data_IF_652843646503
#
_entry.id   IF_652843646503
#
_cell.length_a   1.000
_cell.length_b   1.000
_cell.length_c   1.000
_cell.angle_alpha   90.00
_cell.angle_beta   90.00
_cell.angle_gamma   90.00
#
_symmetry.space_group_name_H-M   'P 1'
#
loop_
_entity.id
_entity.type
_entity.pdbx_description
1 polymer ?
#
# COMPACT_ATOMS: atom_id res chain seq x y z
N UNK A 1 22.10 34.91 19.56
CA UNK A 1 21.02 34.79 18.85
C UNK A 1 21.66 35.76 17.41
N UNK A 2 21.01 35.35 15.79
CA UNK A 2 21.15 36.39 15.17
C UNK A 2 20.09 37.30 14.70
N UNK A 3 20.08 38.09 14.00
CA UNK A 3 19.24 38.97 13.79
C UNK A 3 17.77 38.45 13.44
N UNK A 4 18.05 37.53 12.99
CA UNK A 4 16.34 36.66 12.38
C UNK A 4 16.04 35.97 13.50
N UNK A 5 16.80 35.91 14.60
CA UNK A 5 16.38 35.04 15.50
C UNK A 5 15.38 36.16 16.54
N UNK A 6 16.50 37.34 16.75
CA UNK A 6 16.23 38.24 17.36
C UNK A 6 14.45 39.06 17.26
N UNK A 7 14.30 39.12 15.56
CA UNK A 7 13.12 39.74 15.29
C UNK A 7 11.83 38.63 15.28
N UNK A 8 12.13 37.25 15.38
CA UNK A 8 11.18 35.81 16.06
C UNK A 8 11.31 36.44 17.01
N UNK A 9 11.83 36.66 17.96
CA UNK A 9 11.46 36.70 19.24
C UNK A 9 10.92 37.84 19.96
N UNK A 10 10.97 38.99 19.52
CA UNK A 10 10.25 40.77 19.83
C UNK A 10 9.40 39.90 19.07
N UNK A 11 8.60 39.75 17.78
CA UNK A 11 7.41 39.32 17.51
C UNK A 11 7.18 38.60 18.41
N UNK A 12 7.16 37.05 18.99
CA UNK A 12 6.34 35.98 19.58
C UNK A 12 6.06 37.35 20.92
N UNK A 13 6.89 38.08 21.78
CA UNK A 13 6.52 38.66 22.90
C UNK A 13 5.65 40.12 22.55
N UNK A 14 5.81 40.14 21.63
CA UNK A 14 4.70 41.32 21.58
C UNK A 14 3.20 40.94 20.96
N UNK A 15 3.21 39.95 20.34
CA UNK A 15 2.17 39.29 19.67
C UNK A 15 1.63 38.97 21.11
N UNK A 16 -0.32 39.10 20.80
CA UNK A 16 -1.45 39.08 21.45
C UNK A 16 -2.01 37.70 21.76
N UNK A 17 -1.85 37.29 20.93
CA UNK A 17 -2.47 35.83 20.53
C UNK A 17 -2.53 35.07 20.11
N UNK A 18 -1.82 35.00 18.87
CA UNK A 18 -1.30 33.60 17.88
C UNK A 18 -0.58 33.91 16.68
N UNK A 19 0.80 33.39 16.86
CA UNK A 19 1.48 33.33 16.12
C UNK A 19 1.54 32.29 14.85
N UNK A 20 1.44 33.39 13.50
CA UNK A 20 1.72 32.10 12.18
C UNK A 20 2.81 32.62 11.49
N UNK A 21 3.47 31.23 11.40
CA UNK A 21 4.79 30.81 10.85
C UNK A 21 5.38 29.60 9.84
N UNK A 22 4.67 29.56 9.55
CA UNK A 22 4.78 28.38 8.08
C UNK A 22 5.46 28.53 7.15
N UNK A 23 6.23 27.59 6.69
CA UNK A 23 7.27 27.84 5.69
C UNK A 23 8.16 29.00 5.81
N UNK A 24 8.77 29.15 6.93
CA UNK A 24 9.87 30.39 7.20
C UNK A 24 11.41 29.99 7.25
N UNK A 25 11.24 28.72 7.24
CA UNK A 25 12.71 28.33 7.34
C UNK A 25 13.57 28.03 8.65
N UNK A 26 12.63 28.54 9.64
CA UNK A 26 13.30 29.12 10.85
C UNK A 26 14.74 28.11 11.63
N UNK A 27 14.16 26.62 11.50
CA UNK A 27 15.06 25.37 11.84
C UNK A 27 14.80 25.58 13.34
N UNK A 28 15.98 24.81 13.91
CA UNK A 28 15.91 24.55 15.12
C UNK A 28 16.22 25.71 15.86
N UNK A 29 16.94 27.14 15.24
CA UNK A 29 17.41 27.70 16.27
C UNK A 29 16.33 28.56 15.97
N UNK A 30 15.32 28.74 15.24
CA UNK A 30 14.43 29.54 15.27
C UNK A 30 13.27 29.21 16.36
N UNK A 31 13.30 27.72 16.22
CA UNK A 31 12.37 27.32 17.09
C UNK A 31 12.73 27.54 19.08
N UNK A 32 14.65 27.59 19.26
CA UNK A 32 14.75 27.49 20.25
C UNK A 32 14.09 29.86 20.59
N UNK A 33 14.94 30.04 19.52
CA UNK A 33 14.14 31.57 19.87
C UNK A 33 12.43 31.86 20.24
N UNK A 34 12.20 30.89 19.86
CA UNK A 34 10.31 30.83 19.82
C UNK A 34 10.35 30.27 21.19
N UNK A 35 10.95 29.58 21.34
CA UNK A 35 10.95 29.07 23.15
C UNK A 35 11.57 29.62 23.63
N UNK A 36 12.07 30.81 23.94
CA UNK A 36 13.11 31.61 24.81
C UNK A 36 11.93 32.67 24.56
N UNK A 37 11.17 33.16 23.79
CA UNK A 37 10.37 34.11 24.03
C UNK A 37 8.72 33.36 24.81
N UNK A 38 8.48 32.33 24.26
CA UNK A 38 7.54 31.82 25.27
C UNK A 38 7.62 31.91 26.74
N UNK A 39 9.01 31.59 27.05
CA UNK A 39 8.70 31.68 28.75
C UNK A 39 8.59 32.99 29.31
N UNK A 40 8.51 34.03 28.47
CA UNK A 40 8.36 35.17 29.06
C UNK A 40 6.88 35.88 28.10
N UNK A 41 6.37 35.54 27.69
CA UNK A 41 5.13 35.85 26.94
C UNK A 41 4.04 35.16 27.96
N UNK A 42 3.18 36.13 28.24
CA UNK A 42 2.02 35.66 28.80
C UNK A 42 0.93 36.00 28.29
N UNK A 43 0.74 35.92 26.89
CA UNK A 43 -0.64 36.60 26.33
C UNK A 43 -0.85 35.45 24.72
N UNK A 44 0.51 35.10 24.14
CA UNK A 44 0.57 33.76 23.12
C UNK A 44 -0.62 32.72 23.29
N UNK A 45 -1.76 32.71 22.54
CA UNK A 45 -2.37 31.31 22.76
C UNK A 45 -1.93 30.35 21.58
N UNK A 46 -1.78 30.68 20.91
CA UNK A 46 -1.55 29.38 19.37
C UNK A 46 -0.40 30.06 18.68
N UNK A 47 0.57 28.79 18.41
CA UNK A 47 1.46 28.47 17.64
C UNK A 47 1.56 27.91 16.76
N UNK A 48 1.95 28.26 14.84
CA UNK A 48 1.87 27.77 14.19
C UNK A 48 3.24 27.84 13.51
N UNK A 49 4.23 26.73 13.62
CA UNK A 49 5.47 26.64 13.04
C UNK A 49 5.64 25.50 12.23
N UNK A 50 4.79 24.98 11.33
CA UNK A 50 4.84 24.01 10.30
C UNK A 50 6.26 24.58 9.15
N UNK A 51 6.40 23.67 8.16
CA UNK A 51 7.14 23.45 7.34
C UNK A 51 8.38 24.37 7.06
N UNK A 52 9.21 24.88 8.76
CA UNK A 52 9.98 24.96 9.20
C UNK A 52 11.50 24.19 8.53
N UNK A 53 11.81 22.99 8.63
CA UNK A 53 12.89 22.26 8.83
C UNK A 53 13.45 22.03 10.66
N UNK A 54 12.27 22.29 11.25
CA UNK A 54 12.21 21.92 12.79
C UNK A 54 12.79 20.39 13.01
N UNK A 55 13.63 19.93 13.42
CA UNK A 55 13.61 18.49 14.18
C UNK A 55 13.22 17.81 15.45
N UNK A 56 13.49 17.17 15.48
CA UNK A 56 13.69 16.63 17.31
C UNK A 56 14.44 17.96 18.12
N UNK A 57 15.22 18.44 18.02
CA UNK A 57 15.94 19.11 18.99
C UNK A 57 14.98 20.33 19.11
N UNK A 58 14.84 20.98 18.07
CA UNK A 58 13.84 22.14 18.03
C UNK A 58 12.16 22.00 18.62
N UNK A 59 12.07 21.01 18.63
CA UNK A 59 10.43 20.55 19.09
C UNK A 59 10.84 20.26 20.47
N UNK A 60 11.54 19.70 21.11
CA UNK A 60 11.94 19.11 22.18
C UNK A 60 12.26 20.98 23.15
N UNK A 61 13.21 21.87 22.64
CA UNK A 61 13.07 23.38 22.74
C UNK A 61 11.55 23.61 22.90
N UNK A 62 10.82 23.59 22.22
CA UNK A 62 9.00 23.90 22.58
C UNK A 62 8.70 23.26 23.30
N UNK A 63 8.80 22.08 23.79
CA UNK A 63 8.12 21.15 24.34
C UNK A 63 8.38 21.22 25.80
N UNK A 64 9.58 22.05 25.93
CA UNK A 64 10.51 21.94 27.43
C UNK A 64 9.40 23.24 27.99
N UNK A 65 9.48 24.20 27.06
CA UNK A 65 8.95 25.48 27.85
C UNK A 65 7.27 25.27 27.37
N UNK A 66 6.78 24.24 27.29
CA UNK A 66 5.27 23.98 27.77
C UNK A 66 5.19 23.48 28.50
N UNK A 67 6.10 23.10 29.19
CA UNK A 67 6.16 22.69 31.02
C UNK A 67 5.93 24.01 31.96
N UNK A 68 6.59 25.42 31.72
CA UNK A 68 6.37 26.38 32.44
C UNK A 68 5.70 27.11 31.71
N UNK A 69 5.27 27.58 30.48
CA UNK A 69 4.03 28.29 29.50
C UNK A 69 2.86 27.93 30.12
N UNK A 70 2.01 28.59 30.63
CA UNK A 70 0.47 28.23 31.26
C UNK A 70 -0.53 29.07 30.22
N UNK A 71 -0.09 29.89 29.03
CA UNK A 71 -1.05 30.40 27.83
C UNK A 71 -1.06 30.35 26.74
N UNK A 72 -0.23 29.27 26.37
CA UNK A 72 -0.23 28.69 25.15
C UNK A 72 -1.24 26.97 25.19
N UNK A 73 -3.00 27.12 24.53
CA UNK A 73 -3.47 26.20 24.18
C UNK A 73 -3.46 25.79 22.82
N UNK A 74 -2.57 25.99 21.63
CA UNK A 74 -2.60 25.18 20.51
C UNK A 74 -1.16 25.21 19.80
N UNK A 75 -0.72 24.14 19.41
CA UNK A 75 0.69 23.99 18.42
C UNK A 75 0.70 23.06 17.87
N UNK A 76 1.16 23.60 16.52
CA UNK A 76 1.28 23.04 15.03
C UNK A 76 2.43 22.81 14.63
N UNK A 77 2.69 21.77 14.70
CA UNK A 77 4.43 21.68 14.23
C UNK A 77 4.09 21.05 12.90
N UNK A 78 3.39 20.60 12.30
CA UNK A 78 3.43 20.15 11.02
C UNK A 78 4.26 20.01 9.74
N UNK A 79 4.46 19.01 9.17
CA UNK A 79 5.32 19.09 7.90
C UNK A 79 6.98 19.17 8.57
N UNK A 80 7.03 19.20 9.95
CA UNK A 80 8.61 18.76 10.21
C UNK A 80 8.99 17.83 10.36
N UNK A 81 10.40 17.69 10.68
CA UNK A 81 11.37 16.40 11.02
C UNK A 81 11.60 15.96 12.29
N UNK A 82 10.66 15.90 13.00
CA UNK A 82 10.02 15.65 14.76
C UNK A 82 10.61 14.52 15.05
N UNK A 83 9.94 13.62 14.49
CA UNK A 83 10.18 12.25 14.73
C UNK A 83 10.18 11.63 16.20
N UNK A 84 10.41 10.24 16.56
CA UNK A 84 9.83 9.80 17.98
C UNK A 84 10.38 10.71 18.91
N UNK A 85 11.66 11.14 18.81
CA UNK A 85 12.65 11.66 19.95
C UNK A 85 11.93 13.05 20.45
N UNK A 86 11.12 13.82 19.11
CA UNK A 86 10.63 15.15 19.65
C UNK A 86 9.22 14.77 20.14
N UNK A 87 8.74 13.73 19.44
CA UNK A 87 7.18 13.19 20.17
C UNK A 87 7.36 12.71 21.67
N UNK A 88 8.47 12.27 21.92
CA UNK A 88 8.68 11.84 23.36
C UNK A 88 8.78 13.23 24.46
N UNK A 89 9.25 13.92 23.75
CA UNK A 89 9.11 15.37 24.40
C UNK A 89 8.28 16.43 24.83
N UNK A 90 7.20 15.97 23.52
CA UNK A 90 6.17 16.81 23.99
C UNK A 90 4.90 16.24 24.71
N UNK A 91 5.36 14.51 24.79
CA UNK A 91 4.85 13.21 25.74
C UNK A 91 5.16 13.86 27.28
N UNK A 92 6.47 14.08 27.38
CA UNK A 92 7.24 14.65 28.63
C UNK A 92 6.37 15.98 29.16
N UNK A 93 5.88 16.71 28.10
CA UNK A 93 5.71 18.53 28.39
C UNK A 93 4.12 18.26 28.71
N UNK A 94 2.97 17.42 28.03
CA UNK A 94 2.50 17.32 28.41
C UNK A 94 1.79 16.17 29.65
N UNK A 95 2.32 15.84 30.30
CA UNK A 95 2.37 15.24 31.42
C UNK A 95 2.09 16.19 32.77
N UNK A 96 2.68 17.46 32.54
CA UNK A 96 2.94 18.36 33.00
C UNK A 96 2.08 19.57 33.08
N UNK A 97 1.79 19.69 31.60
CA UNK A 97 0.85 21.08 31.09
C UNK A 97 -0.43 20.78 31.22
N UNK A 98 -1.11 21.69 31.80
CA UNK A 98 -2.74 21.80 32.22
C UNK A 98 -3.53 22.96 31.24
N UNK A 99 -2.44 23.48 30.00
CA UNK A 99 -3.67 24.33 29.10
C UNK A 99 -3.76 23.85 27.80
N UNK A 100 -2.65 22.92 27.68
CA UNK A 100 -2.71 22.78 25.85
C UNK A 100 -3.82 22.33 25.75
N UNK A 101 -4.75 22.30 24.53
CA UNK A 101 -6.08 21.76 23.90
C UNK A 101 -5.73 20.69 22.77
N UNK A 102 -5.25 21.87 21.69
CA UNK A 102 -4.79 21.35 20.11
C UNK A 102 -3.12 20.83 20.48
N UNK A 103 -3.09 19.68 19.50
CA UNK A 103 -1.56 19.95 18.96
C UNK A 103 -1.86 18.51 18.29
N UNK A 104 -0.68 19.83 17.03
CA UNK A 104 -0.85 18.64 15.61
C UNK A 104 0.84 18.54 15.51
N UNK A 105 1.06 17.36 15.04
CA UNK A 105 2.05 16.48 15.31
C UNK A 105 2.15 15.90 13.41
N UNK A 106 1.09 16.30 12.47
CA UNK A 106 0.69 16.16 11.32
C UNK A 106 1.65 15.38 10.40
N UNK A 107 2.17 14.77 9.72
CA UNK A 107 3.41 14.52 8.67
C UNK A 107 4.96 14.92 9.59
N UNK A 108 5.06 14.36 10.66
CA UNK A 108 6.27 14.97 11.13
C UNK A 108 7.27 13.55 11.67
N UNK A 109 7.00 12.48 11.16
CA UNK A 109 7.96 11.34 10.73
C UNK A 109 7.84 10.26 12.19
N UNK A 110 6.68 10.59 12.84
CA UNK A 110 6.36 9.71 13.77
C UNK A 110 6.43 8.48 13.59
N UNK A 111 6.51 7.33 14.21
CA UNK A 111 6.72 5.73 14.16
C UNK A 111 5.54 5.58 15.65
N UNK A 112 5.99 4.00 15.63
CA UNK A 112 5.08 3.48 16.83
C UNK A 112 5.73 3.89 18.04
N UNK A 113 7.02 4.31 18.23
CA UNK A 113 7.26 4.26 19.78
C UNK A 113 7.53 6.29 19.79
N UNK A 114 7.18 6.71 18.75
CA UNK A 114 6.41 8.59 19.20
C UNK A 114 5.00 8.79 19.59
N UNK A 115 4.07 7.36 18.76
CA UNK A 115 2.73 7.17 19.26
C UNK A 115 3.08 6.59 20.27
N UNK A 116 3.31 5.89 20.92
CA UNK A 116 3.36 5.36 22.37
C UNK A 116 3.66 6.27 23.65
N UNK A 117 4.62 6.91 23.11
CA UNK A 117 5.08 8.12 24.07
C UNK A 117 3.68 9.08 24.54
N UNK A 118 2.87 9.26 23.35
CA UNK A 118 2.07 10.51 23.60
C UNK A 118 0.91 9.28 24.16
N UNK A 119 0.73 8.11 23.79
CA UNK A 119 -0.20 7.58 23.99
C UNK A 119 -0.44 6.98 25.67
N UNK A 120 0.76 6.82 26.28
CA UNK A 120 1.26 6.75 27.65
C UNK A 120 0.91 8.26 28.63
N UNK A 121 1.05 9.16 27.95
CA UNK A 121 0.66 10.79 28.55
C UNK A 121 -0.71 10.83 28.28
N UNK A 122 -1.65 10.54 27.04
CA UNK A 122 -2.88 10.79 27.28
C UNK A 122 -3.82 9.69 28.41
N UNK A 123 -2.81 8.92 28.97
CA UNK A 123 -3.69 8.12 29.83
C UNK A 123 -3.73 9.21 31.52
N UNK A 124 -2.90 9.87 31.56
CA UNK A 124 -2.68 11.08 32.49
C UNK A 124 -3.00 12.45 32.03
N UNK A 125 -3.18 13.25 30.98
CA UNK A 125 -3.09 14.36 30.57
C UNK A 125 -4.50 14.45 30.68
N UNK A 126 -5.72 15.46 30.90
CA UNK A 126 -6.73 15.52 31.23
C UNK A 126 -7.14 17.31 30.37
N UNK A 127 -6.42 17.60 29.83
CA UNK A 127 -6.37 18.55 29.23
C UNK A 127 -6.92 18.92 27.33
N UNK A 128 -5.91 18.01 26.83
CA UNK A 128 -5.98 18.10 24.67
C UNK A 128 -7.37 17.21 24.70
N UNK A 129 -7.53 17.82 23.59
CA UNK A 129 -8.97 17.86 23.11
C UNK A 129 -8.79 17.05 22.05
N UNK A 130 -7.88 18.07 21.14
CA UNK A 130 -7.78 17.96 19.90
C UNK A 130 -5.84 17.28 19.62
N UNK A 131 -6.09 16.09 18.50
CA UNK A 131 -4.74 15.38 18.63
C UNK A 131 -4.45 14.95 16.86
N UNK A 132 -3.28 15.72 16.55
CA UNK A 132 -3.19 15.44 14.62
C UNK A 132 -1.88 14.47 15.12
N UNK A 133 -2.25 13.24 14.36
CA UNK A 133 -1.11 12.54 13.99
C UNK A 133 -0.93 11.76 12.85
N UNK A 134 -1.80 12.39 12.20
CA UNK A 134 -1.79 11.59 10.43
C UNK A 134 -0.78 12.09 9.69
N UNK A 135 -0.54 11.21 8.74
CA UNK A 135 0.51 11.50 7.93
C UNK A 135 2.10 11.52 8.17
N UNK A 136 1.34 10.24 9.17
CA UNK A 136 2.98 9.70 10.22
C UNK A 136 3.59 8.28 9.22
N UNK A 137 4.11 7.27 10.17
CA UNK A 137 4.70 6.32 10.42
C UNK A 137 4.24 5.08 11.26
N UNK A 138 3.16 5.67 12.18
CA UNK A 138 2.47 4.80 13.05
C UNK A 138 1.51 3.84 12.29
N UNK A 139 2.53 2.44 12.91
CA UNK A 139 1.27 1.14 12.24
C UNK A 139 0.73 0.40 13.68
N UNK A 140 0.70 -0.96 13.66
CA UNK A 140 -0.91 -1.49 14.72
C UNK A 140 -0.30 -1.73 16.23
N UNK A 141 0.96 -1.62 16.36
CA UNK A 141 1.62 -1.44 17.68
C UNK A 141 1.41 0.10 18.46
N UNK A 142 1.31 1.17 17.46
CA UNK A 142 1.47 2.61 17.85
C UNK A 142 0.05 2.55 17.91
N UNK A 143 -1.10 1.77 17.08
CA UNK A 143 -2.42 2.25 16.95
C UNK A 143 -2.88 1.35 18.64
N UNK A 144 -2.11 0.35 19.39
CA UNK A 144 -2.75 -0.71 19.66
C UNK A 144 -2.50 0.56 21.35
N UNK A 145 -1.25 0.97 21.07
CA UNK A 145 -0.89 2.12 22.44
C UNK A 145 -2.06 3.02 22.42
N UNK A 146 -2.39 3.89 21.37
CA UNK A 146 -3.13 4.93 21.77
C UNK A 146 -4.79 4.44 21.96
N UNK A 147 -4.95 3.46 21.82
CA UNK A 147 -6.32 2.40 22.02
C UNK A 147 -6.30 2.00 23.12
N UNK A 148 -5.30 1.49 23.90
CA UNK A 148 -5.00 1.27 25.61
C UNK A 148 -5.13 2.97 26.68
N UNK A 149 -4.53 4.06 25.69
CA UNK A 149 -4.87 4.91 26.51
C UNK A 149 -5.99 5.98 26.25
N UNK A 150 -6.56 5.42 24.84
CA UNK A 150 -8.53 5.77 25.04
C UNK A 150 -9.27 5.00 25.66
N UNK A 151 -9.05 3.95 25.94
CA UNK A 151 -10.10 3.23 27.17
C UNK A 151 -10.56 4.33 28.30
N UNK A 152 -9.07 4.84 28.96
CA UNK A 152 -9.01 5.68 30.26
C UNK A 152 -8.93 7.45 29.95
N UNK A 153 -8.66 7.77 28.91
CA UNK A 153 -8.71 8.95 28.74
C UNK A 153 -10.10 9.48 28.17
N UNK A 154 -10.16 10.44 29.15
CA UNK A 154 -11.94 11.12 29.16
C UNK A 154 -11.76 12.79 28.82
N UNK A 155 -10.82 12.96 27.80
CA UNK A 155 -10.80 14.54 27.18
C UNK A 155 -10.59 14.00 25.86
N UNK A 156 -9.98 13.67 25.74
CA UNK A 156 -9.48 13.55 23.92
C UNK A 156 -11.20 13.81 23.48
N UNK A 157 -11.57 14.45 22.44
CA UNK A 157 -12.78 14.48 21.60
C UNK A 157 -12.45 14.17 19.96
N UNK A 158 -11.41 14.90 19.29
CA UNK A 158 -11.04 14.55 18.08
C UNK A 158 -9.60 14.25 17.97
N UNK A 159 -9.73 13.22 17.06
CA UNK A 159 -8.13 11.84 16.96
C UNK A 159 -7.98 11.64 15.07
N UNK A 160 -7.09 12.61 15.00
CA UNK A 160 -6.33 12.53 13.42
C UNK A 160 -5.60 11.00 13.25
N UNK A 161 -5.58 9.97 13.30
CA UNK A 161 -4.63 8.96 12.61
C UNK A 161 -4.88 8.47 10.55
N UNK A 162 -5.43 9.15 10.08
CA UNK A 162 -5.54 9.10 8.40
C UNK A 162 -4.11 8.78 7.96
N UNK A 163 -3.59 8.30 6.77
CA UNK A 163 -2.35 8.35 6.52
C UNK A 163 -1.82 8.00 6.86
N UNK A 164 -1.70 6.66 7.88
CA UNK A 164 -0.37 6.16 8.41
C UNK A 164 -0.72 5.13 7.74
N UNK A 165 0.26 4.05 8.76
CA UNK A 165 0.03 2.41 8.68
C UNK A 165 -0.21 1.32 9.27
N UNK A 166 -1.53 1.65 9.61
CA UNK A 166 -2.26 0.98 10.53
C UNK A 166 -3.39 -0.07 9.83
N UNK A 167 -3.10 -1.21 9.92
CA UNK A 167 -3.56 -2.42 9.63
C UNK A 167 -4.65 -3.08 10.60
N UNK A 168 -4.66 -4.54 10.37
CA UNK A 168 -6.59 -4.96 11.04
C UNK A 168 -6.30 -4.97 12.49
N UNK A 169 -4.96 -5.28 12.71
CA UNK A 169 -4.97 -5.64 14.54
C UNK A 169 -4.92 -3.90 14.88
N UNK A 170 -4.52 -2.95 14.76
CA UNK A 170 -4.65 -1.27 15.46
C UNK A 170 -5.58 -1.06 14.74
N UNK A 171 -6.64 -1.49 14.21
CA UNK A 171 -8.38 -0.97 13.93
C UNK A 171 -9.23 -1.69 14.57
N UNK A 172 -8.38 -3.19 15.37
CA UNK A 172 -9.77 -4.07 15.93
C UNK A 172 -8.98 -3.33 17.34
N UNK A 173 -8.07 -2.99 18.03
CA UNK A 173 -7.73 -2.70 19.06
C UNK A 173 -8.36 -0.86 19.79
N UNK A 174 -8.09 -0.29 18.69
CA UNK A 174 -9.12 0.53 18.82
C UNK A 174 -10.59 0.70 18.49
N UNK A 175 -11.13 -0.12 17.84
CA UNK A 175 -12.28 -0.99 17.66
C UNK A 175 -12.85 -1.04 19.23
N UNK A 176 -12.29 -1.81 19.96
CA UNK A 176 -12.21 -2.25 21.38
C UNK A 176 -12.66 -1.08 22.24
N UNK A 177 -11.28 -0.23 22.25
CA UNK A 177 -11.47 1.00 22.84
C UNK A 177 -12.28 2.03 22.52
N UNK A 178 -13.06 1.85 22.17
CA UNK A 178 -14.41 2.96 21.39
C UNK A 178 -15.36 2.28 21.94
N UNK A 179 -15.34 0.85 21.98
CA UNK A 179 -16.60 0.14 23.27
C UNK A 179 -16.65 1.11 24.28
N UNK A 180 -15.41 0.96 25.26
CA UNK A 180 -14.89 1.78 26.47
C UNK A 180 -15.37 3.06 26.62
N UNK A 181 -14.56 4.12 25.56
CA UNK A 181 -14.43 5.69 25.54
C UNK A 181 -15.62 6.28 25.23
N UNK A 182 -16.23 7.91 26.22
CA UNK A 182 -17.41 7.81 26.24
C UNK A 182 -17.39 9.39 26.12
N UNK A 183 -16.33 9.55 25.12
CA UNK A 183 -15.62 10.91 24.72
C UNK A 183 -15.59 11.44 23.86
N UNK A 184 -14.59 10.56 22.98
CA UNK A 184 -14.29 10.70 21.51
C UNK A 184 -15.23 10.93 20.90
N UNK A 185 -15.49 11.56 19.76
CA UNK A 185 -16.94 12.31 18.80
C UNK A 185 -16.29 12.36 17.91
N UNK A 186 -14.63 12.40 16.93
CA UNK A 186 -13.96 12.18 16.01
C UNK A 186 -13.13 11.35 15.99
N UNK A 187 -13.03 10.86 14.85
CA UNK A 187 -11.98 9.57 14.81
C UNK A 187 -11.67 9.45 13.28
N UNK A 188 -10.67 10.07 12.43
CA UNK A 188 -9.93 10.05 11.28
C UNK A 188 -8.83 8.56 10.85
N UNK A 189 -9.39 7.62 10.16
CA UNK A 189 -8.69 6.78 9.65
C UNK A 189 -8.78 6.07 8.43
N UNK A 190 -9.22 7.27 7.60
CA UNK A 190 -8.99 7.42 6.06
C UNK A 190 -7.12 6.53 5.72
N UNK A 191 -7.43 6.67 4.87
CA UNK A 191 -6.07 6.27 3.82
C UNK A 191 -5.09 5.52 5.00
N UNK A 192 -5.12 4.27 5.46
CA UNK A 192 -4.43 3.59 6.10
C UNK A 192 -4.37 2.37 5.58
N UNK A 193 -3.75 0.73 5.91
CA UNK A 193 -4.10 -0.36 5.75
C UNK A 193 -4.83 -0.94 6.04
N UNK A 194 -6.24 -0.57 6.47
CA UNK A 194 -7.36 -1.14 7.37
C UNK A 194 -8.12 -2.28 6.09
N UNK A 195 -7.83 -3.48 6.39
CA UNK A 195 -8.67 -4.38 5.20
C UNK A 195 -10.05 -4.87 5.74
N UNK A 196 -10.96 -5.86 5.47
CA UNK A 196 -11.85 -5.76 6.33
C UNK A 196 -12.50 -6.12 7.14
N UNK A 197 -11.63 -7.04 8.11
CA UNK A 197 -11.98 -7.11 9.35
C UNK A 197 -11.84 -6.01 10.24
N UNK A 198 -10.67 -5.23 10.05
CA UNK A 198 -10.58 -3.96 10.61
C UNK A 198 -11.52 -3.19 10.80
N UNK A 199 -12.33 -2.86 9.50
CA UNK A 199 -13.25 -2.21 8.90
C UNK A 199 -14.53 -2.74 9.78
N UNK A 200 -14.89 -4.46 9.81
CA UNK A 200 -15.76 -4.52 10.86
C UNK A 200 -16.03 -4.56 12.00
N UNK A 201 -14.66 -4.69 12.17
CA UNK A 201 -14.47 -4.15 13.70
C UNK A 201 -14.86 -2.96 14.05
N UNK A 202 -14.42 -2.00 13.65
CA UNK A 202 -14.78 -0.56 14.08
C UNK A 202 -16.08 0.03 13.15
N UNK A 203 -16.86 -1.23 12.52
CA UNK A 203 -18.19 -0.59 12.20
C UNK A 203 -19.25 -1.35 12.56
N UNK A 204 -19.25 -2.43 13.99
CA UNK A 204 -19.81 -2.89 15.23
C UNK A 204 -19.56 -1.83 16.55
N UNK A 205 -18.14 -1.71 16.78
CA UNK A 205 -17.92 -0.73 17.44
C UNK A 205 -18.74 0.86 17.50
N UNK A 206 -18.77 1.31 15.96
CA UNK A 206 -19.61 2.87 15.85
C UNK A 206 -21.10 2.54 16.47
N UNK A 207 -21.39 1.06 16.15
CA UNK A 207 -23.13 0.78 16.45
C UNK A 207 -23.82 0.98 17.72
N UNK A 208 -22.47 0.47 18.88
CA UNK A 208 -22.60 0.31 20.55
C UNK A 208 -21.95 2.01 20.74
N UNK A 209 -20.94 2.61 20.41
CA UNK A 209 -20.23 4.09 20.88
C UNK A 209 -21.67 5.18 20.35
N UNK A 210 -22.45 5.28 20.99
CA UNK A 210 -23.53 6.53 20.79
C UNK A 210 -23.01 7.65 21.03
N UNK A 211 -21.90 7.51 21.12
CA UNK A 211 -21.22 9.28 21.45
C UNK A 211 -20.29 9.66 20.14
N UNK A 212 -19.77 8.77 19.54
CA UNK A 212 -19.11 8.92 18.13
C UNK A 212 -19.40 9.57 16.94
N UNK A 213 -19.15 10.26 16.48
CA UNK A 213 -20.44 11.31 15.95
C UNK A 213 -19.73 11.60 14.16
N UNK A 214 -18.34 11.63 14.46
CA UNK A 214 -17.84 11.23 12.41
C UNK A 214 -16.77 9.65 12.83
N UNK A 215 -16.92 9.34 12.53
CA UNK A 215 -15.63 7.84 11.69
C UNK A 215 -15.71 7.49 10.46
N UNK A 216 -14.22 8.11 10.18
CA UNK A 216 -13.46 8.09 8.91
C UNK A 216 -12.96 7.00 8.25
N UNK A 217 -13.08 6.43 7.58
CA UNK A 217 -12.19 4.69 7.31
C UNK A 217 -12.45 4.61 5.97
N UNK A 218 -12.80 5.70 4.87
CA UNK A 218 -12.20 5.20 3.45
C UNK A 218 -10.93 5.34 3.15
N UNK A 219 -10.67 5.10 1.55
CA UNK A 219 -9.72 4.82 0.98
C UNK A 219 -8.62 3.99 2.19
N UNK A 220 -8.97 2.96 2.30
CA UNK A 220 -7.66 2.42 2.50
C UNK A 220 -6.87 1.85 1.73
N UNK A 221 -5.61 1.50 1.60
CA UNK A 221 -4.65 1.12 0.79
C UNK A 221 -4.19 -0.39 1.22
N UNK A 222 -4.14 -1.05 0.36
CA UNK A 222 -3.56 -2.55 -0.32
C UNK A 222 -2.04 -2.47 0.82
N UNK A 223 -2.25 -3.25 2.19
CA UNK A 223 -1.03 -3.50 2.34
C UNK A 223 0.19 -3.89 2.09
N UNK A 224 -0.11 -4.51 0.66
CA UNK A 224 0.68 -5.21 -0.30
C UNK A 224 1.30 -4.05 -1.20
N UNK A 225 0.64 -2.77 -1.42
CA UNK A 225 1.16 -1.78 -2.07
C UNK A 225 2.91 -1.14 -1.08
N UNK A 226 2.55 -1.71 -0.09
CA UNK A 226 3.81 -1.16 0.91
C UNK A 226 4.96 -2.20 0.58
N UNK A 227 4.70 -3.39 0.22
CA UNK A 227 5.55 -4.62 -0.48
C UNK A 227 5.75 -4.44 -1.48
N UNK A 228 5.27 -3.68 -2.35
CA UNK A 228 5.53 -3.80 -3.72
C UNK A 228 6.10 -2.56 -3.81
N UNK A 229 6.53 -1.37 -3.13
CA UNK A 229 7.23 -0.25 -2.92
C UNK A 229 8.79 -1.64 -2.35
N UNK A 230 10.19 -0.83 -3.24
CA UNK A 230 11.04 -1.62 -3.42
C UNK A 230 11.64 -0.53 -2.02
N UNK A 231 11.51 -1.25 -0.74
CA UNK A 231 12.06 -0.99 0.71
C UNK A 231 13.76 -1.60 0.73
N UNK A 232 13.98 -0.59 0.28
CA UNK A 232 15.63 -0.86 0.61
C UNK A 232 16.26 -2.14 0.59
N UNK A 233 15.76 -3.02 -0.52
CA UNK A 233 16.88 -4.02 -1.01
C UNK A 233 18.23 -3.18 -1.74
N UNK A 234 18.98 -3.31 -0.66
CA UNK A 234 20.17 -2.85 -1.97
C UNK A 234 20.28 -4.28 -3.19
N UNK A 235 21.70 -3.37 -3.63
CA UNK A 235 21.94 -4.19 -4.98
C UNK A 235 21.80 -5.48 -5.13
N UNK A 236 22.73 -6.03 -3.84
CA UNK A 236 22.86 -7.35 -3.42
C UNK A 236 22.06 -8.54 -2.68
N UNK A 237 21.19 -7.66 -2.10
CA UNK A 237 19.51 -8.45 -1.77
C UNK A 237 19.24 -9.13 -3.08
N UNK A 238 18.97 -8.22 -3.41
CA UNK A 238 18.12 -8.60 -5.48
C UNK A 238 19.17 -9.14 -6.23
N UNK A 239 20.51 -9.08 -5.94
CA UNK A 239 21.31 -10.63 -6.72
C UNK A 239 21.40 -11.98 -5.62
N UNK A 240 21.36 -11.64 -4.91
CA UNK A 240 21.34 -13.27 -3.86
C UNK A 240 20.05 -13.81 -3.76
N UNK A 241 19.17 -13.10 -4.16
CA UNK A 241 17.67 -13.46 -4.25
C UNK A 241 17.61 -13.87 -6.14
N UNK A 242 18.08 -13.11 -6.78
CA UNK A 242 18.19 -13.72 -8.16
C UNK A 242 19.45 -14.84 -8.38
N UNK A 243 20.43 -15.15 -7.50
CA UNK A 243 21.59 -16.09 -7.59
C UNK A 243 20.68 -17.48 -7.04
N UNK A 244 19.75 -17.25 -6.05
CA UNK A 244 19.45 -18.36 -5.39
C UNK A 244 17.88 -19.30 -6.42
N UNK A 245 17.24 -17.89 -6.95
CA UNK A 245 16.34 -18.22 -7.79
C UNK A 245 16.56 -19.08 -9.59
N UNK A 246 18.13 -18.75 -9.82
CA UNK A 246 18.99 -19.16 -10.66
C UNK A 246 20.11 -19.82 -10.85
N UNK A 247 20.55 -20.63 -9.65
CA UNK A 247 21.23 -21.40 -9.34
C UNK A 247 20.82 -22.47 -9.16
N UNK A 248 20.99 -23.44 -10.15
CA UNK A 248 21.48 -25.07 -9.84
C UNK A 248 22.67 -24.80 -8.14
N UNK A 249 21.82 -25.74 -7.32
CA UNK A 249 22.76 -26.54 -6.54
C UNK A 249 23.32 -27.55 -7.45
N UNK A 250 25.04 -27.26 -7.69
CA UNK A 250 26.25 -28.31 -7.36
C UNK A 250 26.20 -28.44 -6.46
N UNK A 251 26.32 -29.85 -5.42
CA UNK A 251 26.49 -30.01 -4.56
C UNK A 251 27.45 -29.49 -3.86
N UNK A 252 27.35 -29.23 -2.39
CA UNK A 252 28.44 -30.00 -1.34
C UNK A 252 27.52 -29.62 0.14
N UNK A 253 26.87 -29.95 1.01
CA UNK A 253 26.84 -29.68 2.33
C UNK A 253 25.14 -28.97 2.53
N UNK A 254 24.03 -30.10 2.68
CA UNK A 254 23.18 -29.38 3.55
C UNK A 254 23.32 -29.47 5.10
N UNK A 255 22.97 -28.47 6.16
CA UNK A 255 21.71 -29.17 6.65
C UNK A 255 20.78 -28.09 6.63
N UNK A 256 19.80 -28.35 6.39
CA UNK A 256 18.00 -27.35 7.45
C UNK A 256 17.38 -28.03 6.46
N UNK A 257 15.67 -28.22 6.84
CA UNK A 257 14.83 -27.93 6.11
C UNK A 257 14.35 -26.39 5.80
N UNK A 258 14.64 -25.60 4.83
CA UNK A 258 13.75 -24.31 4.62
C UNK A 258 12.49 -24.24 4.70
N UNK A 259 11.51 -23.47 5.25
CA UNK A 259 10.35 -23.67 5.25
C UNK A 259 9.55 -23.33 4.04
N UNK A 260 8.62 -24.10 4.30
CA UNK A 260 7.76 -23.93 2.73
C UNK A 260 7.77 -22.75 2.94
N UNK A 261 7.49 -21.75 1.61
CA UNK A 261 7.57 -20.69 1.17
C UNK A 261 5.67 -20.58 1.29
N UNK A 262 5.20 -19.54 2.03
CA UNK A 262 3.59 -19.56 2.32
C UNK A 262 2.73 -19.44 1.36
N UNK A 263 1.74 -19.79 0.66
CA UNK A 263 1.49 -19.54 -0.81
C UNK A 263 1.27 -18.20 -1.51
N UNK A 264 1.15 -17.73 -0.25
CA UNK A 264 0.81 -15.90 -0.59
C UNK A 264 2.04 -15.73 -1.52
N UNK A 265 3.33 -16.10 -1.36
CA UNK A 265 4.53 -15.68 -1.64
C UNK A 265 4.82 -16.35 -3.19
N UNK A 266 4.41 -17.89 -3.15
CA UNK A 266 4.47 -18.86 -4.28
C UNK A 266 3.23 -18.18 -5.50
N UNK A 267 2.08 -17.74 -5.20
CA UNK A 267 1.35 -16.78 -5.69
C UNK A 267 2.35 -15.54 -6.18
N UNK A 268 2.71 -14.67 -5.67
CA UNK A 268 3.28 -13.64 -5.48
C UNK A 268 4.48 -13.14 -6.67
N UNK A 269 4.98 -14.45 -6.80
CA UNK A 269 6.16 -14.88 -7.59
C UNK A 269 5.68 -15.53 -8.83
N UNK A 270 4.66 -16.25 -8.86
CA UNK A 270 3.72 -16.40 -10.04
C UNK A 270 2.93 -15.05 -10.94
N UNK A 271 2.68 -14.20 -9.83
CA UNK A 271 2.19 -12.91 -10.77
C UNK A 271 3.19 -11.88 -11.29
N UNK A 272 3.94 -12.10 -10.58
CA UNK A 272 5.32 -11.09 -11.62
C UNK A 272 6.32 -11.69 -12.54
N UNK A 273 5.48 -12.87 -13.15
CA UNK A 273 6.11 -13.52 -14.50
C UNK A 273 5.71 -12.77 -15.74
N UNK A 274 6.51 -12.14 -16.81
CA UNK A 274 5.64 -11.59 -17.69
C UNK A 274 4.76 -12.14 -18.52
N UNK A 275 3.71 -11.24 -18.72
CA UNK A 275 2.81 -11.71 -19.91
C UNK A 275 3.08 -11.81 -21.09
N UNK A 276 3.43 -12.83 -21.66
CA UNK A 276 3.48 -12.87 -22.87
C UNK A 276 2.21 -13.07 -23.94
N UNK A 277 1.52 -11.80 -24.37
CA UNK A 277 0.24 -12.09 -25.11
C UNK A 277 1.04 -12.59 -26.49
N UNK A 278 1.12 -13.72 -26.63
CA UNK A 278 1.68 -14.41 -27.79
C UNK A 278 -0.10 -14.02 -28.91
N UNK A 279 -0.42 -13.58 -29.44
CA UNK A 279 -1.46 -12.58 -30.88
C UNK A 279 -0.77 -13.47 -31.76
N UNK A 280 -1.17 -14.75 -32.03
CA UNK A 280 -0.92 -15.06 -33.29
C UNK A 280 -2.09 -14.24 -33.95
N UNK A 281 -1.94 -13.67 -35.00
CA UNK A 281 -2.65 -12.71 -35.68
C UNK A 281 -3.15 -14.47 -37.19
N UNK A 282 -4.23 -14.69 -37.10
CA UNK A 282 -4.83 -15.41 -38.35
C UNK A 282 -5.55 -14.67 -38.93
N UNK A 283 -5.53 -13.91 -40.21
CA UNK A 283 -5.83 -13.28 -41.16
C UNK A 283 -7.02 -13.77 -41.45
N UNK A 284 -7.74 -12.98 -41.46
CA UNK A 284 -9.30 -13.42 -42.23
C UNK A 284 -8.92 -14.12 -43.85
N UNK A 285 -9.18 -15.66 -43.59
CA UNK A 285 -9.42 -16.24 -44.94
C UNK A 285 -11.11 -15.86 -45.12
N UNK A 286 -10.58 -15.30 -46.20
CA UNK A 286 -11.82 -15.15 -47.37
C UNK A 286 -11.21 -15.92 -48.59
N UNK A 287 -11.15 -17.06 -48.64
CA UNK A 287 -10.78 -17.82 -49.73
C UNK A 287 -11.37 -19.45 -49.33
N UNK A 288 -12.13 -19.64 -50.23
CA UNK A 288 -13.10 -20.77 -50.38
C UNK A 288 -12.64 -22.10 -50.29
N UNK A 289 -11.55 -22.55 -49.82
CA UNK A 289 -10.84 -23.76 -49.82
C UNK A 289 -9.66 -24.41 -48.59
N UNK A 290 -9.47 -23.52 -47.89
CA UNK A 290 -8.23 -23.73 -46.76
C UNK A 290 -9.46 -23.75 -45.15
N UNK A 291 -9.80 -24.95 -44.70
CA UNK A 291 -10.14 -24.95 -43.40
C UNK A 291 -9.16 -25.19 -42.20
N UNK A 292 -8.99 -23.92 -41.39
CA UNK A 292 -7.78 -23.89 -40.45
C UNK A 292 -8.02 -25.21 -39.58
N UNK A 293 -7.64 -25.97 -39.73
CA UNK A 293 -7.85 -27.39 -38.52
C UNK A 293 -7.61 -26.99 -36.79
N UNK A 294 -6.30 -26.67 -37.17
CA UNK A 294 -5.49 -26.28 -35.70
C UNK A 294 -4.60 -25.33 -35.63
N UNK A 295 -4.48 -24.73 -34.40
CA UNK A 295 -3.87 -23.75 -33.87
C UNK A 295 -2.13 -24.34 -33.37
N UNK A 296 -1.19 -23.51 -33.83
CA UNK A 296 0.00 -24.24 -33.59
C UNK A 296 0.90 -22.73 -32.66
N UNK A 297 1.22 -23.26 -31.44
CA UNK A 297 2.01 -21.84 -30.77
C UNK A 297 3.56 -22.70 -30.07
N UNK A 298 4.43 -21.98 -30.97
CA UNK A 298 5.49 -22.43 -30.28
C UNK A 298 6.41 -21.23 -29.07
N UNK A 299 6.24 -22.16 -27.74
CA UNK A 299 6.82 -21.38 -26.78
C UNK A 299 8.15 -20.70 -27.40
N UNK A 300 8.29 -19.31 -27.39
CA UNK A 300 8.86 -18.40 -27.33
C UNK A 300 10.73 -18.98 -26.25
N UNK A 301 11.75 -18.41 -27.20
CA UNK A 301 12.95 -18.38 -26.44
C UNK A 301 13.22 -17.20 -25.70
N UNK A 302 13.76 -17.00 -24.57
CA UNK A 302 13.79 -16.12 -23.88
C UNK A 302 15.47 -15.10 -24.56
N UNK A 303 15.58 -14.03 -24.60
CA UNK A 303 16.32 -13.60 -25.38
C UNK A 303 17.73 -13.40 -24.63
N UNK A 304 17.60 -13.53 -23.04
CA UNK A 304 18.74 -13.68 -21.92
C UNK A 304 18.71 -15.18 -21.50
N UNK A 305 18.49 -15.88 -22.44
CA UNK A 305 18.67 -16.95 -21.28
C UNK A 305 17.55 -17.78 -20.65
N UNK A 306 16.35 -16.83 -19.91
CA UNK A 306 16.11 -17.31 -18.83
C UNK A 306 14.75 -18.25 -19.09
N UNK A 307 14.48 -19.25 -18.21
CA UNK A 307 13.20 -20.01 -18.66
C UNK A 307 11.96 -19.11 -18.11
N UNK A 308 10.97 -19.57 -19.59
CA UNK A 308 9.99 -19.18 -19.58
C UNK A 308 8.98 -20.13 -18.38
N UNK A 309 7.93 -19.78 -17.81
CA UNK A 309 7.08 -20.31 -17.09
C UNK A 309 5.64 -19.58 -17.47
N UNK A 310 5.12 -20.64 -18.33
CA UNK A 310 3.85 -20.78 -18.14
C UNK A 310 2.32 -20.55 -17.31
N UNK A 311 1.79 -19.43 -17.04
CA UNK A 311 0.97 -19.07 -16.03
C UNK A 311 -0.44 -19.52 -16.25
N UNK A 312 -0.76 -19.74 -17.75
CA UNK A 312 -2.05 -20.38 -17.88
C UNK A 312 -2.32 -20.45 -19.52
N UNK A 313 -2.96 -21.11 -20.00
CA UNK A 313 -3.39 -20.69 -21.48
C UNK A 313 -5.01 -20.53 -21.67
N UNK A 314 -5.15 -19.49 -21.92
CA UNK A 314 -6.87 -19.35 -22.45
C UNK A 314 -7.05 -19.73 -24.02
N UNK A 315 -8.01 -19.96 -24.00
CA UNK A 315 -8.43 -20.38 -25.59
C UNK A 315 -9.70 -19.66 -25.75
N UNK A 316 -9.86 -18.91 -26.78
CA UNK A 316 -11.32 -18.30 -26.92
C UNK A 316 -11.55 -18.79 -28.49
N UNK A 317 -13.07 -19.21 -28.52
CA UNK A 317 -14.03 -19.67 -29.65
C UNK A 317 -14.95 -18.56 -29.90
N UNK A 318 -15.57 -18.31 -30.93
CA UNK A 318 -16.81 -17.82 -30.95
C UNK A 318 -17.77 -18.77 -32.02
N UNK A 319 -18.65 -19.42 -31.57
CA UNK A 319 -19.91 -19.94 -31.73
C UNK A 319 -20.65 -19.95 -32.60
N UNK A 320 -21.14 -20.57 -33.33
CA UNK A 320 -21.07 -20.50 -35.09
C UNK A 320 -23.27 -20.68 -35.01
N UNK A 321 -23.39 -21.77 -33.87
CA UNK A 321 -24.94 -22.45 -34.40
C UNK A 321 -25.00 -23.27 -32.61
N UNK A 322 -26.16 -23.98 -32.48
CA UNK A 322 -26.85 -23.94 -31.25
C UNK A 322 -26.61 -25.37 -31.17
N UNK A 323 -26.26 -25.91 -32.30
CA UNK A 323 -25.62 -27.32 -32.06
C UNK A 323 -24.80 -28.07 -31.42
N UNK A 324 -24.22 -28.27 -30.83
CA UNK A 324 -23.24 -29.24 -29.88
C UNK A 324 -22.21 -28.75 -29.51
N UNK A 325 -21.30 -28.61 -28.29
CA UNK A 325 -20.33 -27.95 -27.95
C UNK A 325 -19.02 -29.26 -28.48
N UNK A 326 -18.45 -29.09 -29.60
CA UNK A 326 -17.44 -29.94 -30.05
C UNK A 326 -16.28 -29.58 -28.98
N UNK A 327 -15.63 -30.33 -28.44
CA UNK A 327 -14.44 -30.35 -27.53
C UNK A 327 -13.18 -29.57 -28.24
N UNK A 328 -11.78 -29.47 -27.15
CA UNK A 328 -10.74 -28.71 -27.79
C UNK A 328 -10.14 -29.57 -27.01
N UNK A 329 -9.24 -29.87 -28.45
CA UNK A 329 -8.47 -31.04 -28.15
C UNK A 329 -7.17 -30.47 -28.27
N UNK A 330 -6.39 -30.07 -27.23
CA UNK A 330 -5.00 -29.77 -26.55
C UNK A 330 -3.84 -30.47 -26.45
N UNK A 331 -2.99 -30.53 -27.51
CA UNK A 331 -1.93 -31.45 -27.89
C UNK A 331 -0.54 -30.90 -27.53
N UNK A 332 0.27 -30.88 -26.40
CA UNK A 332 1.58 -30.51 -26.00
C UNK A 332 2.66 -31.36 -26.73
N UNK A 333 3.75 -30.73 -27.65
CA UNK A 333 4.47 -31.57 -27.91
C UNK A 333 6.06 -30.73 -27.37
N UNK A 334 7.21 -31.52 -26.88
CA UNK A 334 8.32 -31.02 -26.90
C UNK A 334 9.07 -30.74 -27.80
N UNK A 335 10.16 -30.03 -27.65
CA UNK A 335 11.72 -29.98 -28.52
C UNK A 335 11.95 -31.19 -29.41
N UNK A 336 11.44 -31.85 -29.33
CA UNK A 336 11.62 -33.21 -30.48
C UNK A 336 10.67 -33.59 -30.79
N UNK A 337 9.17 -32.78 -30.60
CA UNK A 337 8.12 -32.93 -31.60
C UNK A 337 7.14 -34.25 -30.77
N UNK A 338 8.23 -34.68 -29.95
CA UNK A 338 7.34 -36.04 -29.24
C UNK A 338 6.23 -35.40 -28.49
N UNK A 339 4.59 -36.18 -28.49
CA UNK A 339 3.72 -35.37 -27.48
C UNK A 339 4.34 -36.09 -26.11
N UNK A 340 3.72 -34.61 -25.08
CA UNK A 340 4.34 -34.75 -24.51
C UNK A 340 2.40 -35.21 -22.83
N UNK A 341 1.53 -34.62 -24.04
CA UNK A 341 0.52 -34.63 -23.53
C UNK A 341 -0.85 -34.22 -24.37
N UNK A 342 -1.79 -34.68 -24.25
CA UNK A 342 -3.31 -34.72 -25.19
C UNK A 342 -4.30 -34.60 -24.33
N UNK A 343 -5.14 -33.59 -24.30
CA UNK A 343 -6.56 -33.93 -23.54
C UNK A 343 -7.50 -32.55 -24.44
N UNK A 344 -8.35 -33.51 -24.39
CA UNK A 344 -10.04 -33.21 -24.74
C UNK A 344 -10.49 -32.17 -23.75
N UNK A 345 -11.23 -31.05 -23.80
CA UNK A 345 -11.94 -30.17 -22.87
C UNK A 345 -13.37 -29.70 -23.34
N UNK A 346 -14.31 -29.91 -22.87
CA UNK A 346 -15.69 -29.28 -23.15
C UNK A 346 -15.42 -27.51 -22.55
N UNK A 347 -15.95 -27.13 -23.58
CA UNK A 347 -15.39 -25.80 -23.08
C UNK A 347 -16.85 -24.80 -22.55
N UNK A 348 -17.29 -24.57 -21.53
CA UNK A 348 -18.47 -24.08 -20.80
C UNK A 348 -18.19 -22.43 -21.68
N UNK A 349 -19.74 -21.88 -21.95
CA UNK A 349 -20.16 -21.02 -22.86
C UNK A 349 -20.25 -19.72 -21.97
N UNK A 350 -19.27 -18.65 -22.16
CA UNK A 350 -19.49 -17.93 -21.03
C UNK A 350 -19.82 -16.34 -21.55
N UNK A 351 -20.07 -16.64 -22.72
CA UNK A 351 -21.16 -15.64 -23.12
C UNK A 351 -22.06 -16.00 -24.30
N UNK A 352 -23.32 -15.72 -25.38
CA UNK A 352 -24.08 -16.29 -26.01
C UNK A 352 -23.46 -16.35 -27.20
N UNK A 353 -22.32 -16.22 -27.58
CA UNK A 353 -21.13 -16.50 -28.71
C UNK A 353 -19.74 -16.89 -28.00
N UNK A 354 -19.53 -16.78 -27.04
CA UNK A 354 -17.98 -16.91 -26.97
C UNK A 354 -18.04 -18.60 -25.77
N UNK A 355 -17.06 -19.41 -26.46
CA UNK A 355 -16.56 -20.22 -25.41
C UNK A 355 -15.07 -19.76 -25.43
N UNK A 356 -14.76 -20.25 -23.92
CA UNK A 356 -13.51 -19.84 -23.47
C UNK A 356 -12.79 -21.39 -22.50
N UNK A 357 -12.04 -21.65 -22.56
CA UNK A 357 -11.03 -22.58 -21.37
C UNK A 357 -9.90 -22.14 -20.89
N UNK A 358 -10.09 -21.85 -20.15
CA UNK A 358 -8.87 -21.32 -18.85
C UNK A 358 -8.48 -22.67 -18.45
N UNK A 359 -7.21 -23.19 -19.00
CA UNK A 359 -5.80 -23.99 -18.27
C UNK A 359 -4.91 -23.40 -17.78
N UNK A 360 -5.08 -23.57 -15.77
CA UNK A 360 -4.26 -23.29 -15.47
C UNK A 360 -3.20 -24.15 -14.17
N UNK A 361 -1.93 -23.49 -13.83
CA UNK A 361 -1.29 -24.70 -13.34
C UNK A 361 -1.60 -25.32 -11.65
N UNK A 362 -2.42 -24.82 -11.23
CA UNK A 362 -3.51 -25.19 -10.32
C UNK A 362 -4.16 -26.34 -10.41
N UNK A 363 -4.80 -26.20 -11.96
CA UNK A 363 -5.90 -26.87 -12.56
C UNK A 363 -4.89 -28.44 -13.34
N UNK A 364 -4.11 -28.56 -13.59
CA UNK A 364 -3.02 -29.20 -14.32
C UNK A 364 -1.27 -28.97 -14.64
N UNK A 365 -0.98 -30.36 -14.49
CA UNK A 365 0.56 -30.56 -13.94
C UNK A 365 1.38 -30.38 -15.47
N UNK A 366 0.49 -29.99 -16.61
CA UNK A 366 1.99 -29.77 -17.51
C UNK A 366 1.91 -28.74 -17.88
N UNK A 367 1.17 -27.85 -17.20
CA UNK A 367 1.35 -25.81 -17.29
C UNK A 367 2.89 -25.77 -16.57
N UNK A 368 3.20 -27.08 -15.64
CA UNK A 368 4.49 -26.60 -14.81
C UNK A 368 5.26 -27.09 -15.28
N UNK A 369 5.32 -27.95 -16.49
CA UNK A 369 6.39 -28.67 -17.09
C UNK A 369 6.13 -27.79 -18.76
N UNK A 370 6.15 -27.13 -18.98
CA UNK A 370 6.09 -26.43 -20.05
C UNK A 370 7.26 -25.66 -20.39
N UNK A 371 8.12 -25.90 -21.87
CA UNK A 371 9.54 -24.64 -21.08
C UNK A 371 9.64 -24.22 -22.64
N UNK A 372 10.70 -23.33 -22.84
CA UNK A 372 11.25 -22.57 -24.04
C UNK A 372 11.05 -23.73 -26.03
N UNK A 373 10.75 -23.06 -26.52
CA UNK A 373 10.53 -24.26 -27.48
C UNK A 373 9.97 -25.45 -27.37
N UNK A 374 9.40 -25.70 -26.77
CA UNK A 374 7.73 -26.96 -26.39
C UNK A 374 7.04 -26.34 -27.48
N UNK A 375 6.19 -27.04 -28.02
CA UNK A 375 4.87 -26.41 -28.52
C UNK A 375 3.14 -27.04 -28.59
N UNK A 376 2.57 -26.24 -28.60
CA UNK A 376 0.93 -25.99 -28.13
C UNK A 376 0.46 -25.96 -28.96
N UNK A 377 -0.39 -27.24 -29.96
CA UNK A 377 -1.59 -27.58 -30.97
C UNK A 377 -2.81 -27.47 -30.35
N UNK A 378 -3.37 -26.45 -30.63
CA UNK A 378 -5.14 -26.67 -30.08
C UNK A 378 -5.99 -27.05 -31.51
N UNK A 379 -6.12 -28.42 -31.52
CA UNK A 379 -7.10 -28.77 -32.47
C UNK A 379 -8.66 -28.37 -32.27
N UNK A 380 -9.27 -28.25 -33.03
CA UNK A 380 -10.88 -27.79 -33.62
C UNK A 380 -11.71 -29.20 -34.06
N UNK A 381 -12.38 -29.93 -33.31
CA UNK A 381 -13.38 -30.89 -33.76
C UNK A 381 -13.78 -30.72 -34.85
N UNK A 382 -13.77 -31.48 -35.67
CA UNK A 382 -14.58 -31.58 -37.19
C UNK A 382 -15.49 -32.58 -37.19
N UNK A 383 -16.75 -32.36 -36.87
CA UNK A 383 -17.91 -33.41 -37.76
C UNK A 383 -18.39 -32.25 -38.83
N UNK A 384 -18.08 -33.12 -39.87
CA UNK A 384 -18.65 -32.63 -40.89
C UNK A 384 -19.85 -32.60 -41.47
N UNK A 385 -20.20 -31.30 -41.95
CA UNK A 385 -21.87 -30.22 -42.34
C UNK A 385 -21.80 -29.32 -42.93
N UNK A 386 -21.94 -29.14 -44.10
CA UNK A 386 -21.20 -28.42 -45.30
C UNK A 386 -22.16 -26.78 -44.39
N UNK A 387 -22.07 -25.51 -44.86
CA UNK A 387 -22.95 -24.18 -45.18
C UNK A 387 -23.00 -23.59 -43.83
N UNK A 388 -21.63 -23.06 -43.23
CA UNK A 388 -22.16 -21.18 -42.37
C UNK A 388 -21.07 -21.04 -42.38
N UNK A 389 -20.98 -19.56 -43.13
CA UNK A 389 -19.75 -18.44 -42.92
C UNK A 389 -19.69 -18.20 -41.67
N UNK A 390 -18.58 -17.69 -41.29
CA UNK A 390 -18.26 -17.62 -40.03
C UNK A 390 -16.87 -16.13 -40.69
N UNK A 391 -17.30 -14.87 -39.18
CA UNK A 391 -16.81 -13.86 -38.91
C UNK A 391 -16.21 -13.22 -37.72
N UNK A 392 -15.34 -12.51 -37.75
CA UNK A 392 -14.78 -12.03 -36.43
C UNK A 392 -14.45 -10.58 -35.96
N UNK A 393 -14.92 -9.48 -35.21
CA UNK A 393 -14.81 -7.93 -35.07
C UNK A 393 -13.51 -8.09 -33.67
N UNK A 394 -12.86 -7.13 -33.60
CA UNK A 394 -12.12 -6.72 -32.43
C UNK A 394 -12.15 -4.89 -32.37
N UNK A 395 -11.93 -4.84 -31.30
CA UNK A 395 -12.03 -2.89 -31.19
C UNK A 395 -10.71 -2.89 -30.48
N UNK A 396 -9.92 -1.44 -30.68
CA UNK A 396 -8.05 -1.24 -30.21
C UNK A 396 -8.27 0.31 -29.50
N UNK A 397 -8.09 0.94 -28.74
CA UNK A 397 -7.45 2.20 -28.09
C UNK A 397 -5.86 2.14 -28.35
N UNK A 398 -5.88 3.43 -28.54
CA UNK A 398 -4.76 3.90 -29.20
C UNK A 398 -4.03 4.84 -27.89
N UNK A 399 -2.37 4.75 -28.24
CA UNK A 399 -1.21 5.29 -27.42
C UNK A 399 -1.27 6.53 -28.29
N UNK A 400 -0.88 7.89 -27.85
CA UNK A 400 -0.18 8.98 -28.76
C UNK A 400 1.15 9.12 -28.36
N UNK A 401 1.72 9.77 -29.36
CA UNK A 401 2.97 10.12 -29.16
C UNK A 401 3.45 10.99 -28.41
N UNK A 402 4.43 11.25 -27.23
CA UNK A 402 5.47 12.16 -27.06
C UNK A 402 6.74 12.00 -27.50
N UNK A 403 7.03 12.74 -28.61
CA UNK A 403 8.53 12.20 -28.46
C UNK A 403 9.12 13.67 -27.84
N UNK A 404 10.36 13.01 -27.11
CA UNK A 404 11.48 13.99 -26.22
C UNK A 404 12.98 13.35 -27.54
N UNK A 405 12.81 14.75 -28.07
CA UNK A 405 14.07 14.83 -29.22
C UNK A 405 15.39 15.40 -28.47
N UNK A 406 16.68 14.52 -28.60
CA UNK A 406 18.11 14.76 -27.69
C UNK A 406 18.34 16.09 -27.95
N UNK A 407 19.32 16.34 -27.11
CA UNK A 407 21.07 16.56 -27.32
C UNK A 407 21.87 16.58 -25.94
N UNK A 408 23.11 16.53 -26.35
CA UNK A 408 23.97 15.63 -25.78
C UNK A 408 24.67 16.67 -24.29
N UNK A 409 25.80 16.07 -23.92
CA UNK A 409 27.00 16.78 -22.65
C UNK A 409 27.05 18.44 -22.95
#
# INVERSE_FOLDING_TARGET
MSESQRKLYDRVTDTSEWLLWDGKQIGNDGAQAVAEALKVSRTLVSIELGQNHISDVGARAIAETLKVNKTVAEVTLRQNQIGDAGAQAFAEALKVNTNLRWLNLSSTQLGDAGARAIAETLKVNTTLKYLYLNRNQIGDAGAQSIAEALKVNTTLIDLHLHTNRIGDAGAQAIAAALGENKTMTELHLWNNCIGQVGVQALGEARKVNGILTRLIIEDQINPLAFSLLPRLATTEDWQSVFHLLTGRHEKENQPAPLPALPAEIAELVMDKAEYLQGVQHIHQAWAKDHYVDFLKLTMPRSSNGNSIRVKAIQVLRERQSEATSDPFDLIVRDELGAVRYEWAAEAPVVDSTIQLVTISPTDHPVIRQLRAGWEVEVQFGIQIGANAKRRFVSKTLKKGPVTVSGYPF
#
